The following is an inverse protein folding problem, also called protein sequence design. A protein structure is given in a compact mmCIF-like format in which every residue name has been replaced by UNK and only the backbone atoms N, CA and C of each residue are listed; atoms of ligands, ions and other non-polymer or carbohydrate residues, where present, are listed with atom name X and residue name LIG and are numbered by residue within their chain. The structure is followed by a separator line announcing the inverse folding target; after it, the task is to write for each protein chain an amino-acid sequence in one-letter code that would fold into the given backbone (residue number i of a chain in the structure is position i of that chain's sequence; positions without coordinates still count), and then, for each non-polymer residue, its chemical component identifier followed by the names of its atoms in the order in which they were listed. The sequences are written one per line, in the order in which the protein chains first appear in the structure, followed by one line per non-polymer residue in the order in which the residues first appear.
data_IF_599451659983
#
_entry.id   IF_599451659983
#
_cell.length_a   1.000
_cell.length_b   1.000
_cell.length_c   1.000
_cell.angle_alpha   90.00
_cell.angle_beta   90.00
_cell.angle_gamma   90.00
#
_symmetry.space_group_name_H-M   'P 1'
#
loop_
_entity.id
_entity.type
_entity.pdbx_description
1 polymer ?
#
# COMPACT_ATOMS: atom_id res chain seq x y z
N UNK A 1 -16.68 14.69 -8.47
CA UNK A 1 -17.86 15.73 -7.67
C UNK A 1 -16.50 16.33 -7.05
N UNK A 2 -16.43 17.32 -7.35
CA UNK A 2 -15.17 18.28 -6.13
C UNK A 2 -15.71 18.37 -4.72
N UNK A 3 -14.57 18.03 -4.25
CA UNK A 3 -14.38 17.71 -2.82
C UNK A 3 -13.06 18.67 -2.49
N UNK A 4 -13.24 18.96 -0.61
CA UNK A 4 -12.27 20.02 -0.01
C UNK A 4 -11.64 18.31 0.78
N UNK A 5 -10.91 18.72 1.15
CA UNK A 5 -10.20 17.92 2.47
C UNK A 5 -11.31 17.21 3.57
N UNK A 6 -11.90 17.95 4.10
CA UNK A 6 -12.77 17.48 4.93
C UNK A 6 -13.56 16.55 4.54
N UNK A 7 -14.32 16.85 3.41
CA UNK A 7 -15.46 15.91 2.51
C UNK A 7 -14.43 14.45 1.96
N UNK A 8 -13.10 14.48 1.65
CA UNK A 8 -12.55 13.37 1.15
C UNK A 8 -12.58 12.36 2.20
N UNK A 9 -11.54 13.15 3.39
CA UNK A 9 -11.46 12.57 4.69
C UNK A 9 -12.72 11.54 5.22
N UNK A 10 -13.86 12.57 5.34
CA UNK A 10 -15.05 12.12 5.43
C UNK A 10 -15.44 10.61 5.18
N UNK A 11 -15.65 10.84 3.53
CA UNK A 11 -15.95 9.86 2.66
C UNK A 11 -15.10 8.49 2.71
N UNK A 12 -13.85 8.84 3.62
CA UNK A 12 -12.88 7.68 3.40
C UNK A 12 -13.04 7.20 4.37
N UNK A 13 -13.50 7.95 5.82
CA UNK A 13 -13.68 7.45 7.15
C UNK A 13 -15.27 6.51 6.67
N UNK A 14 -16.28 6.76 6.38
CA UNK A 14 -17.61 5.86 5.88
C UNK A 14 -17.16 5.00 5.03
N UNK A 15 -16.01 5.11 4.02
CA UNK A 15 -14.98 3.58 4.07
C UNK A 15 -14.26 2.87 4.73
N UNK A 16 -14.64 3.51 5.94
CA UNK A 16 -13.94 2.78 7.37
C UNK A 16 -12.11 2.74 6.61
N UNK A 17 -11.42 3.70 6.48
CA UNK A 17 -10.09 3.91 6.59
C UNK A 17 -10.26 5.73 6.30
N UNK A 18 -10.39 5.69 7.81
CA UNK A 18 -10.39 7.14 8.87
C UNK A 18 -9.21 7.34 9.28
N UNK A 19 -8.23 6.54 8.95
CA UNK A 19 -6.63 7.02 8.93
C UNK A 19 -5.93 6.73 7.83
N UNK A 20 -6.48 6.68 6.53
CA UNK A 20 -6.01 7.02 5.62
C UNK A 20 -5.61 8.69 5.06
N UNK A 21 -4.40 9.16 5.30
CA UNK A 21 -3.99 10.16 4.94
C UNK A 21 -4.54 10.49 3.27
N UNK A 22 -4.83 12.06 2.76
CA UNK A 22 -4.69 12.40 1.76
C UNK A 22 -4.44 13.46 1.29
N UNK A 23 -3.69 13.57 0.11
CA UNK A 23 -2.92 14.52 -0.32
C UNK A 23 -3.83 15.49 -1.74
N UNK A 24 -3.95 16.55 -1.93
CA UNK A 24 -4.44 17.51 -2.97
C UNK A 24 -3.52 17.11 -3.98
N UNK A 25 -4.39 17.17 -5.06
CA UNK A 25 -3.77 16.91 -6.46
C UNK A 25 -4.42 17.27 -7.51
N UNK A 26 -3.39 18.07 -8.41
CA UNK A 26 -4.22 18.50 -9.79
C UNK A 26 -4.14 17.47 -10.61
N UNK A 27 -5.04 16.72 -11.44
CA UNK A 27 -5.02 16.06 -12.38
C UNK A 27 -3.98 16.19 -13.53
N UNK A 28 -3.06 15.66 -14.26
CA UNK A 28 -2.32 15.65 -15.75
C UNK A 28 -2.73 14.69 -16.18
N UNK A 29 -3.66 14.67 -17.30
CA UNK A 29 -3.84 13.53 -18.38
C UNK A 29 -2.72 13.20 -19.21
N UNK A 30 -2.06 11.93 -18.85
CA UNK A 30 -0.98 11.69 -19.18
C UNK A 30 -0.96 10.41 -20.39
N UNK A 31 -0.79 10.23 -21.15
CA UNK A 31 -0.34 9.03 -22.14
C UNK A 31 0.26 8.10 -21.06
N UNK A 32 0.04 7.11 -21.31
CA UNK A 32 0.76 5.31 -21.12
C UNK A 32 1.55 5.08 -21.98
N UNK A 33 2.82 4.85 -21.66
CA UNK A 33 4.07 4.17 -22.96
C UNK A 33 3.37 2.59 -22.99
N UNK A 34 3.63 2.23 -24.39
CA UNK A 34 3.28 1.29 -24.87
C UNK A 34 3.63 -0.22 -23.61
N UNK A 35 4.90 0.33 -23.70
CA UNK A 35 5.78 -0.27 -22.61
C UNK A 35 5.52 -0.28 -20.99
N UNK A 36 4.48 0.31 -20.48
CA UNK A 36 4.00 0.25 -19.07
C UNK A 36 3.75 -0.50 -18.68
N UNK A 37 3.08 -2.11 -18.55
CA UNK A 37 2.96 -2.89 -18.05
C UNK A 37 4.34 -3.79 -18.09
N UNK A 38 5.22 -3.61 -18.71
CA UNK A 38 6.71 -4.18 -18.60
C UNK A 38 7.28 -3.36 -17.51
N UNK A 39 7.24 -2.60 -17.45
CA UNK A 39 8.01 -1.59 -16.60
C UNK A 39 7.42 -1.53 -15.00
N UNK A 40 5.83 -2.06 -14.84
CA UNK A 40 4.96 -1.90 -13.69
C UNK A 40 5.49 -3.23 -13.21
N UNK A 41 5.85 -4.90 -13.90
CA UNK A 41 6.00 -5.88 -13.56
C UNK A 41 7.59 -5.35 -12.67
N UNK A 42 8.54 -5.10 -13.40
CA UNK A 42 10.12 -4.68 -12.92
C UNK A 42 10.03 -3.68 -11.58
N UNK A 43 8.79 -2.63 -11.79
CA UNK A 43 8.88 -1.58 -10.48
C UNK A 43 8.29 -2.51 -9.05
N UNK A 44 6.98 -3.15 -9.49
CA UNK A 44 6.90 -4.09 -8.27
C UNK A 44 7.77 -5.51 -8.26
N UNK A 45 8.65 -5.83 -8.59
CA UNK A 45 9.85 -7.08 -7.83
C UNK A 45 10.94 -5.90 -7.16
N UNK A 46 11.11 -4.96 -7.93
CA UNK A 46 12.17 -3.65 -7.23
C UNK A 46 11.26 -3.29 -6.00
N UNK A 47 9.98 -2.86 -6.13
CA UNK A 47 8.90 -2.61 -5.24
C UNK A 47 9.45 -3.53 -3.51
N UNK A 48 9.05 -4.79 -3.91
CA UNK A 48 8.75 -6.00 -2.99
C UNK A 48 10.46 -6.14 -2.51
N UNK A 49 10.99 -6.28 -3.33
CA UNK A 49 13.04 -6.25 -2.92
C UNK A 49 13.24 -4.97 -1.63
N UNK A 50 12.28 -4.22 -1.77
CA UNK A 50 12.67 -2.82 -0.92
C UNK A 50 12.26 -3.10 0.37
N UNK A 51 11.06 -3.81 0.33
CA UNK A 51 10.24 -3.83 1.60
C UNK A 51 10.84 -4.51 2.78
N UNK A 52 12.23 -4.88 2.61
CA UNK A 52 13.41 -4.77 3.86
C UNK A 52 13.45 -3.99 4.83
N UNK A 53 13.05 -2.76 4.64
CA UNK A 53 13.08 -1.71 5.57
C UNK A 53 11.80 -1.37 6.07
N UNK A 54 10.85 -2.56 6.00
CA UNK A 54 9.19 -1.91 6.18
C UNK A 54 8.43 -3.48 6.99
N UNK A 55 9.88 -4.31 7.37
CA UNK A 55 9.43 -5.70 8.46
C UNK A 55 8.41 -5.89 9.29
N UNK A 56 8.89 -4.25 10.12
CA UNK A 56 7.71 -4.24 11.17
C UNK A 56 6.12 -3.97 10.44
N UNK A 57 5.97 -3.63 9.77
CA UNK A 57 5.02 -3.47 8.86
C UNK A 57 4.32 -4.57 8.26
N UNK A 58 5.06 -5.54 7.99
CA UNK A 58 5.07 -6.93 6.91
C UNK A 58 4.82 -7.70 8.21
N UNK A 59 4.69 -7.84 9.58
CA UNK A 59 4.74 -8.24 10.79
C UNK A 59 2.85 -7.99 11.27
N UNK A 60 2.44 -7.08 10.96
CA UNK A 60 1.46 -6.74 11.04
C UNK A 60 0.13 -7.17 10.03
N UNK A 61 0.73 -7.37 9.15
CA UNK A 61 0.06 -8.14 8.14
C UNK A 61 -0.40 -9.59 8.19
N UNK A 62 -0.06 -10.12 9.43
CA UNK A 62 -0.85 -11.51 9.26
C UNK A 62 -0.61 -12.64 8.60
N UNK A 63 0.58 -12.85 7.71
CA UNK A 63 0.75 -13.18 6.28
C UNK A 63 1.22 -14.63 7.03
N UNK A 64 1.10 -15.57 6.66
CA UNK A 64 1.81 -17.17 6.79
C UNK A 64 3.32 -16.76 6.18
N UNK A 65 3.96 -17.69 7.45
CA UNK A 65 5.81 -17.66 6.96
C UNK A 65 5.70 -17.84 5.40
N UNK A 66 5.08 -18.96 4.67
CA UNK A 66 5.55 -18.78 3.30
C UNK A 66 5.43 -17.49 2.72
N UNK A 67 3.96 -17.38 2.95
CA UNK A 67 3.59 -15.46 2.30
C UNK A 67 4.45 -14.46 2.19
N UNK A 68 5.23 -14.29 3.77
CA UNK A 68 6.21 -12.95 4.22
C UNK A 68 7.02 -13.95 3.61
N UNK A 69 7.75 -14.93 3.46
CA UNK A 69 9.14 -15.21 2.76
C UNK A 69 9.31 -15.53 1.35
N UNK A 70 8.20 -15.56 0.71
CA UNK A 70 7.32 -15.22 -0.56
C UNK A 70 7.89 -14.14 -1.30
N UNK A 71 7.38 -13.51 -0.26
CA UNK A 71 7.29 -11.56 -0.72
C UNK A 71 8.60 -11.31 0.00
N UNK A 72 9.16 -11.27 0.85
CA UNK A 72 10.34 -10.93 1.20
C UNK A 72 11.39 -10.84 -0.43
N UNK A 73 11.47 -12.72 -0.59
CA UNK A 73 12.46 -13.11 -1.69
C UNK A 73 11.91 -12.64 -3.17
N UNK A 74 10.54 -11.75 -3.47
CA UNK A 74 9.94 -11.52 -4.33
C UNK A 74 9.60 -12.53 -4.92
N UNK A 75 9.24 -13.69 -4.72
CA UNK A 75 8.94 -15.23 -5.34
C UNK A 75 7.47 -15.22 -5.47
N UNK A 76 6.70 -14.61 -4.82
CA UNK A 76 5.01 -14.57 -4.61
C UNK A 76 4.82 -13.33 -4.20
N UNK A 77 3.76 -12.62 -4.90
CA UNK A 77 2.71 -11.86 -3.92
C UNK A 77 1.37 -12.56 -3.54
N UNK A 78 1.35 -12.65 -1.93
CA UNK A 78 0.18 -13.16 -1.20
C UNK A 78 -0.78 -12.63 -1.80
N UNK A 79 -2.50 -13.54 -2.04
CA UNK A 79 -3.48 -13.59 -3.02
C UNK A 79 -4.32 -12.14 -2.45
N UNK A 80 -4.19 -11.72 -1.08
CA UNK A 80 -5.39 -10.74 -0.87
C UNK A 80 -4.12 -9.67 -0.51
N UNK A 81 -3.03 -9.66 -0.94
CA UNK A 81 -2.32 -7.78 -1.38
C UNK A 81 -2.63 -7.42 -2.88
N UNK A 82 -2.37 -5.94 -2.78
CA UNK A 82 -2.33 -5.53 -3.97
C UNK A 82 -2.00 -3.70 -3.72
N UNK A 83 -0.70 -3.49 -4.76
CA UNK A 83 0.18 -2.86 -5.08
C UNK A 83 -0.64 -1.64 -5.41
N UNK A 84 -0.58 -0.43 -5.38
CA UNK A 84 -1.34 0.83 -5.71
C UNK A 84 -0.62 1.82 -5.80
N UNK A 85 -0.36 2.98 -6.83
CA UNK A 85 -0.28 4.05 -6.79
C UNK A 85 -0.59 4.61 -5.99
N UNK A 86 -0.09 5.84 -5.18
CA UNK A 86 -0.46 7.04 -4.75
C UNK A 86 -1.11 7.91 -5.51
N UNK A 87 -0.49 8.37 -6.74
CA UNK A 87 -0.92 9.24 -8.11
C UNK A 87 -0.66 8.08 -9.36
N UNK A 88 -2.17 8.03 -10.15
CA UNK A 88 -2.62 6.88 -10.89
C UNK A 88 -1.70 7.41 -12.10
N UNK A 89 -1.17 6.33 -12.44
CA UNK A 89 -0.06 6.97 -14.09
C UNK A 89 -1.07 7.74 -15.06
N UNK A 90 -2.35 7.56 -15.57
CA UNK A 90 -2.91 8.05 -16.38
C UNK A 90 -3.47 9.92 -15.88
N UNK A 91 -3.06 9.69 -14.60
CA UNK A 91 -3.24 11.27 -13.74
C UNK A 91 -2.27 12.15 -13.89
N UNK A 92 -0.69 11.59 -14.41
CA UNK A 92 0.48 12.11 -14.12
C UNK A 92 1.31 10.97 -12.82
N UNK A 93 1.11 10.26 -12.50
CA UNK A 93 1.98 9.52 -11.61
C UNK A 93 2.90 8.59 -12.32
N UNK A 94 4.37 8.77 -11.45
CA UNK A 94 5.32 8.11 -11.84
C UNK A 94 5.49 6.94 -11.47
N UNK A 95 6.08 5.95 -12.37
CA UNK A 95 6.67 4.77 -12.73
C UNK A 95 7.85 4.79 -11.89
N UNK A 96 7.78 4.91 -10.17
CA UNK A 96 8.76 4.80 -9.30
C UNK A 96 7.87 4.41 -8.08
N UNK A 97 9.25 3.91 -7.05
CA UNK A 97 8.68 2.69 -5.90
C UNK A 97 8.37 3.90 -4.87
N UNK A 98 8.33 5.44 -4.78
CA UNK A 98 7.82 6.23 -3.94
C UNK A 98 6.29 6.68 -4.30
N UNK A 99 6.09 6.27 -5.47
CA UNK A 99 4.41 6.54 -5.93
C UNK A 99 3.95 4.92 -5.54
N UNK A 100 4.51 4.12 -5.10
CA UNK A 100 3.53 3.14 -5.12
C UNK A 100 3.77 2.58 -3.37
N UNK A 101 2.29 2.16 -2.92
CA UNK A 101 1.85 1.30 -1.56
C UNK A 101 1.28 -0.13 -1.91
N UNK A 102 1.39 -0.53 -0.72
CA UNK A 102 0.76 -1.82 -0.73
C UNK A 102 -0.15 -1.60 0.76
N UNK A 103 -1.46 -2.48 0.54
CA UNK A 103 -2.67 -2.63 0.80
C UNK A 103 -3.34 -4.00 1.06
N UNK A 104 -3.93 -4.29 1.55
CA UNK A 104 -4.88 -4.94 1.12
C UNK A 104 -5.80 -5.13 0.30
N UNK A 105 -6.16 -6.12 -0.29
CA UNK A 105 -6.60 -6.21 -1.96
C UNK A 105 -9.09 -5.59 -1.58
N UNK A 106 -8.88 -6.70 -0.49
CA UNK A 106 -10.23 -6.83 0.33
C UNK A 106 -10.29 -6.25 1.86
N UNK A 107 -10.21 -4.95 2.49
CA UNK A 107 -11.58 -4.38 1.51
C UNK A 107 -10.88 -2.72 0.86
N UNK A 108 -9.41 -2.72 1.23
CA UNK A 108 -9.15 -1.34 0.78
C UNK A 108 -8.73 -1.57 -0.35
N UNK A 109 -7.94 -1.99 -1.61
CA UNK A 109 -8.12 -1.52 -2.90
C UNK A 109 -8.99 -1.16 -3.48
N UNK A 110 -10.28 -2.08 -3.26
CA UNK A 110 -11.55 -1.81 -3.93
C UNK A 110 -11.94 -0.30 -3.16
N UNK A 111 -12.52 -0.10 -2.33
CA UNK A 111 -12.70 1.05 -1.80
C UNK A 111 -11.77 2.20 -2.03
N UNK A 112 -10.66 2.18 -2.56
CA UNK A 112 -9.59 3.44 -2.87
C UNK A 112 -9.68 3.64 -4.70
N UNK A 113 -10.28 2.37 -5.22
CA UNK A 113 -10.33 2.61 -6.87
C UNK A 113 -11.68 3.34 -6.72
N UNK A 114 -12.83 3.15 -5.91
CA UNK A 114 -14.34 3.73 -5.65
C UNK A 114 -13.89 5.00 -5.23
N UNK A 115 -13.29 5.42 -4.53
CA UNK A 115 -13.22 6.85 -3.66
C UNK A 115 -12.17 7.47 -4.94
N UNK A 116 -11.57 7.31 -5.87
CA UNK A 116 -10.63 7.86 -7.23
C UNK A 116 -11.76 8.04 -7.74
N UNK A 117 -12.51 7.47 -8.38
CA UNK A 117 -13.12 7.63 -9.69
C UNK A 117 -14.78 8.29 -9.44
N UNK A 118 -14.92 8.53 -7.89
CA UNK A 118 -15.91 9.44 -7.46
C UNK A 118 -16.03 10.72 -8.14
N UNK A 119 -14.34 10.84 -8.04
CA UNK A 119 -13.71 12.53 -8.06
C UNK A 119 -13.34 12.75 -9.50
N UNK A 120 -13.74 11.48 -10.62
CA UNK A 120 -12.85 11.77 -11.94
C UNK A 120 -12.97 12.94 -12.80
N UNK A 121 -14.01 13.65 -12.68
CA UNK A 121 -14.29 14.86 -13.19
C UNK A 121 -14.07 16.50 -12.28
N UNK A 122 -13.37 16.18 -11.49
CA UNK A 122 -12.86 17.30 -9.93
C UNK A 122 -12.06 17.64 -11.18
N UNK A 123 -11.37 19.25 -10.51
CA UNK A 123 -10.23 19.63 -11.20
C UNK A 123 -9.39 19.41 -10.23
N UNK A 124 -9.41 18.92 -8.78
CA UNK A 124 -8.66 19.29 -8.03
C UNK A 124 -8.95 17.71 -7.37
N UNK A 125 -8.61 16.48 -7.10
CA UNK A 125 -8.33 15.37 -6.66
C UNK A 125 -7.77 15.42 -4.99
N UNK A 126 -8.45 14.21 -4.31
CA UNK A 126 -7.92 13.84 -3.32
C UNK A 126 -7.39 12.41 -3.34
N UNK A 127 -6.19 12.20 -3.01
CA UNK A 127 -5.65 10.99 -3.64
C UNK A 127 -5.04 10.45 -2.24
N UNK A 128 -5.13 9.47 -1.67
CA UNK A 128 -4.53 8.67 -0.52
C UNK A 128 -3.12 8.45 -0.68
N UNK A 129 -2.54 8.73 0.20
CA UNK A 129 -0.98 9.32 0.36
C UNK A 129 -0.68 8.69 1.47
N UNK A 130 -0.40 7.19 1.81
CA UNK A 130 0.18 6.58 2.83
C UNK A 130 1.56 6.96 3.18
N UNK A 131 2.31 7.17 4.31
CA UNK A 131 3.54 7.54 4.30
C UNK A 131 4.41 6.70 4.26
N UNK A 132 4.12 5.34 4.42
CA UNK A 132 4.80 4.22 4.92
C UNK A 132 4.62 3.21 3.50
N UNK A 133 5.26 2.60 3.18
CA UNK A 133 5.40 1.75 1.90
C UNK A 133 4.28 0.72 1.93
N UNK A 134 3.78 0.52 3.28
CA UNK A 134 3.06 -0.42 3.61
C UNK A 134 1.53 -0.02 4.46
N UNK A 135 0.87 0.21 3.79
CA UNK A 135 -0.84 0.66 4.70
C UNK A 135 -1.43 -0.40 5.26
N UNK A 136 -1.00 -0.03 6.37
CA UNK A 136 -1.86 -0.66 7.46
C UNK A 136 -3.24 0.39 8.22
N UNK A 137 -4.65 -0.11 8.64
CA UNK A 137 -4.99 0.36 9.36
C UNK A 137 -4.42 0.70 10.66
N UNK A 138 -5.17 2.06 11.26
CA UNK A 138 -5.07 1.93 12.81
C UNK A 138 -5.70 1.03 13.89
N UNK A 139 -6.61 0.15 13.70
CA UNK A 139 -7.36 -0.60 14.42
C UNK A 139 -6.41 -1.97 14.24
N UNK A 140 -6.17 -2.23 13.02
CA UNK A 140 -5.14 -3.33 12.92
C UNK A 140 -3.17 -3.42 13.24
N UNK A 141 -3.25 -2.21 13.84
CA UNK A 141 -2.03 -2.02 14.69
C UNK A 141 -2.15 -1.52 16.17
N UNK A 142 -3.39 -1.67 16.48
CA UNK A 142 -3.85 -1.65 17.96
C UNK A 142 -4.77 -2.34 18.76
N UNK A 143 -4.47 -3.68 18.37
CA UNK A 143 -5.47 -4.69 18.57
C UNK A 143 -4.69 -5.08 20.18
N UNK A 144 -5.37 -5.17 21.10
CA UNK A 144 -5.08 -5.49 22.51
C UNK A 144 -4.43 -6.33 23.20
N UNK A 145 -3.68 -6.20 24.04
CA UNK A 145 -2.68 -7.69 24.97
C UNK A 145 -2.45 -8.56 24.39
N UNK A 146 -1.98 -8.35 22.80
CA UNK A 146 -1.44 -9.45 22.25
C UNK A 146 0.33 -8.55 22.07
N UNK A 147 0.82 -7.97 23.06
CA UNK A 147 1.81 -7.42 22.95
C UNK A 147 2.83 -8.80 22.85
N UNK A 148 2.99 -9.66 23.09
CA UNK A 148 3.90 -11.18 23.14
C UNK A 148 4.14 -11.53 21.72
N UNK A 149 3.07 -11.83 21.30
CA UNK A 149 2.72 -12.59 20.00
C UNK A 149 3.57 -11.90 18.76
N UNK A 150 3.54 -10.67 18.99
CA UNK A 150 3.97 -9.61 17.55
C UNK A 150 5.73 -9.31 18.27
N UNK A 151 5.99 -9.43 19.22
CA UNK A 151 7.45 -9.52 19.58
C UNK A 151 8.19 -10.68 19.38
N UNK A 152 7.35 -11.87 19.56
CA UNK A 152 7.44 -13.04 19.56
C UNK A 152 8.13 -13.55 17.91
N UNK A 153 7.11 -12.82 17.31
CA UNK A 153 7.12 -12.85 15.34
C UNK A 153 8.50 -12.43 15.19
N UNK A 154 8.49 -11.03 15.40
CA UNK A 154 9.70 -10.40 15.08
C UNK A 154 10.38 -10.98 15.54
N UNK A 155 10.99 -11.41 16.56
CA UNK A 155 12.21 -12.08 17.06
C UNK A 155 12.28 -13.94 16.67
N UNK A 156 11.17 -14.48 15.68
CA UNK A 156 11.46 -15.45 15.38
C UNK A 156 11.82 -15.29 13.67
N UNK A 157 11.04 -14.13 12.85
CA UNK A 157 11.92 -12.91 11.79
C UNK A 157 13.41 -12.85 11.86
N UNK A 158 14.07 -11.68 12.91
CA UNK A 158 14.93 -11.38 13.52
C UNK A 158 16.09 -12.81 12.97
N UNK A 159 16.01 -14.00 13.72
CA UNK A 159 16.66 -15.24 14.05
C UNK A 159 16.80 -15.78 12.87
N UNK A 160 15.98 -16.06 12.06
CA UNK A 160 15.62 -16.56 10.06
C UNK A 160 16.41 -15.78 9.46
N UNK A 161 16.36 -13.97 9.05
CA UNK A 161 17.16 -13.29 8.55
C UNK A 161 18.64 -13.57 8.45
N UNK A 162 18.74 -13.91 10.14
CA UNK A 162 20.04 -13.72 10.56
C UNK A 162 20.83 -15.05 9.83
N UNK A 163 19.85 -16.13 9.73
CA UNK A 163 20.40 -17.28 9.68
C UNK A 163 20.83 -18.03 8.52
N UNK A 164 19.53 -16.92 7.24
CA UNK A 164 20.01 -17.16 5.83
C UNK A 164 21.10 -16.02 5.50
N UNK A 165 21.88 -15.40 6.27
CA UNK A 165 22.75 -14.39 5.75
C UNK A 165 24.43 -15.16 6.54
N UNK A 166 24.43 -16.58 7.13
CA UNK A 166 25.49 -17.26 6.85
C UNK A 166 26.11 -18.38 6.42
#
# INVERSE_FOLDING_TARGET
MQLNESAAEKILADMSMDDMPVMEYTPQPTALSPDWFKKYKELCHAFTASLTDSVQELAFMNLSQDEFMGLLMGQNIPQNISFRFRVPLMLGGKMEIDNMFMCWTFPHSMRLDKFIIMQSDAKTLWLPNPAKKIYLPAHTTGGGDGGNATEDRLAQMAAQLAAERD
#
